data_IF_065611324430
#
_entry.id   IF_065611324430
#
_cell.length_a   1.000
_cell.length_b   1.000
_cell.length_c   1.000
_cell.angle_alpha   90.00
_cell.angle_beta   90.00
_cell.angle_gamma   90.00
#
_symmetry.space_group_name_H-M   'P 1'
#
loop_
_entity.id
_entity.type
_entity.pdbx_description
1 polymer ?
#
# COMPACT_ATOMS: atom_id res chain seq x y z
N UNK A 1 17.04 2.44 10.92
CA UNK A 1 15.86 3.23 9.81
C UNK A 1 15.26 1.48 9.64
N UNK A 2 13.72 1.87 10.13
CA UNK A 2 13.26 0.36 10.76
C UNK A 2 13.07 -0.06 9.14
N UNK A 3 13.22 -1.45 9.21
CA UNK A 3 13.22 -2.54 8.05
C UNK A 3 11.71 -3.25 8.10
N UNK A 4 11.30 -2.60 7.19
CA UNK A 4 9.71 -2.69 6.74
C UNK A 4 10.03 -4.60 6.25
N UNK A 5 8.64 -5.02 7.00
CA UNK A 5 8.47 -6.64 7.15
C UNK A 5 7.48 -6.65 6.44
N UNK A 6 7.13 -8.00 6.04
CA UNK A 6 5.58 -8.75 4.99
C UNK A 6 4.81 -8.93 6.54
N UNK A 7 3.80 -8.63 6.34
CA UNK A 7 2.54 -8.25 7.48
C UNK A 7 2.24 -6.55 8.14
N UNK A 8 3.28 -5.60 7.87
CA UNK A 8 3.46 -4.44 8.58
C UNK A 8 2.29 -3.87 7.99
N UNK A 9 1.49 -2.78 8.73
CA UNK A 9 0.65 -1.72 8.26
C UNK A 9 1.42 -0.44 8.37
N UNK A 10 1.27 0.34 7.09
CA UNK A 10 1.60 1.25 6.70
C UNK A 10 0.69 2.22 6.28
N UNK A 11 0.86 3.48 6.54
CA UNK A 11 -0.27 5.22 6.18
C UNK A 11 0.43 5.34 5.21
N UNK A 12 -0.69 5.61 4.39
CA UNK A 12 -0.77 6.44 2.90
C UNK A 12 -0.24 7.82 3.35
N UNK A 13 0.79 8.17 2.52
CA UNK A 13 0.95 9.79 2.31
C UNK A 13 0.19 10.98 1.40
N UNK A 14 0.08 11.98 2.10
CA UNK A 14 0.00 12.87 1.26
C UNK A 14 0.36 12.72 -0.44
N UNK A 15 1.76 12.53 -0.49
CA UNK A 15 2.99 12.25 -1.71
C UNK A 15 1.93 10.93 -2.84
N UNK A 16 2.08 10.48 -1.93
CA UNK A 16 1.13 8.97 -2.63
C UNK A 16 -0.48 9.50 -3.16
N UNK A 17 -1.03 9.87 -2.46
CA UNK A 17 -2.44 10.73 -2.90
C UNK A 17 -1.98 11.71 -4.02
N UNK A 18 -1.73 12.57 -3.72
CA UNK A 18 -0.81 13.17 -5.04
C UNK A 18 -0.52 12.96 -6.57
N UNK A 19 0.37 11.60 -6.14
CA UNK A 19 0.99 11.02 -7.55
C UNK A 19 -0.02 10.28 -7.82
N UNK A 20 -1.07 9.61 -7.28
CA UNK A 20 -1.91 9.26 -7.56
C UNK A 20 -3.47 10.20 -8.36
N UNK A 21 -3.29 10.90 -8.00
CA UNK A 21 -4.29 12.58 -8.52
C UNK A 21 -3.68 12.90 -9.88
N UNK A 22 -2.25 13.34 -9.72
CA UNK A 22 -2.04 13.40 -10.99
C UNK A 22 -2.27 12.24 -12.00
N UNK A 23 -2.20 10.93 -11.98
CA UNK A 23 -2.60 10.02 -13.06
C UNK A 23 -3.42 9.82 -13.34
N UNK A 24 -4.77 9.96 -12.23
CA UNK A 24 -5.85 9.94 -12.24
C UNK A 24 -6.89 11.07 -11.95
N UNK A 25 -6.92 11.81 -12.47
CA UNK A 25 -7.46 13.41 -12.50
C UNK A 25 -8.84 13.25 -11.43
N UNK A 26 -9.49 12.22 -11.58
CA UNK A 26 -11.14 12.05 -11.60
C UNK A 26 -10.94 11.26 -10.87
N UNK A 27 -10.01 10.96 -10.12
CA UNK A 27 -10.29 10.21 -8.28
C UNK A 27 -10.83 11.33 -7.16
N UNK A 28 -11.85 10.86 -6.95
CA UNK A 28 -11.98 11.21 -5.34
C UNK A 28 -11.89 10.87 -4.68
N UNK A 29 -10.66 10.28 -4.55
CA UNK A 29 -10.26 8.87 -3.44
C UNK A 29 -9.79 10.11 -2.42
N UNK A 30 -9.71 10.32 -1.02
CA UNK A 30 -8.67 10.70 -0.03
C UNK A 30 -8.02 9.09 0.14
N UNK A 31 -6.89 9.39 -0.23
CA UNK A 31 -5.83 8.47 0.17
C UNK A 31 -4.96 8.93 1.25
N UNK A 32 -4.87 9.74 1.75
CA UNK A 32 -3.78 9.80 2.53
C UNK A 32 -4.25 9.51 4.51
N UNK A 33 -3.52 9.13 4.93
CA UNK A 33 -3.61 8.17 6.12
C UNK A 33 -4.75 7.23 6.04
N UNK A 34 -4.90 6.39 4.71
CA UNK A 34 -5.05 5.10 4.78
C UNK A 34 -4.45 4.13 5.46
N UNK A 35 -5.02 3.00 5.94
CA UNK A 35 -4.39 1.71 6.26
C UNK A 35 -3.82 0.92 4.84
N UNK A 36 -2.38 0.62 4.67
CA UNK A 36 -2.29 -0.64 3.64
C UNK A 36 -1.53 -1.41 4.66
N UNK A 37 -1.52 -2.99 3.78
CA UNK A 37 -0.60 -3.93 4.96
C UNK A 37 0.45 -4.29 3.34
N UNK A 38 1.71 -4.15 3.99
CA UNK A 38 2.46 -4.85 3.04
C UNK A 38 2.83 -6.48 2.78
N UNK A 39 2.12 -6.90 1.77
CA UNK A 39 1.48 -8.08 1.28
C UNK A 39 3.45 -8.70 0.82
N UNK A 40 3.59 -7.96 0.26
CA UNK A 40 5.44 -8.47 -0.33
C UNK A 40 6.05 -7.39 -0.38
N UNK A 41 7.60 -8.06 -0.45
CA UNK A 41 8.59 -7.21 -0.90
C UNK A 41 9.07 -8.11 -1.71
N UNK A 42 8.98 -7.56 -3.29
CA UNK A 42 9.68 -8.52 -4.13
C UNK A 42 11.20 -8.37 -4.14
N UNK A 43 12.12 -10.08 -4.37
CA UNK A 43 13.45 -9.81 -4.39
C UNK A 43 13.94 -9.82 -5.57
N UNK A 44 14.29 -8.35 -6.37
CA UNK A 44 14.68 -8.77 -8.04
C UNK A 44 16.17 -9.62 -8.25
N UNK A 45 16.37 -10.41 -7.30
CA UNK A 45 17.98 -11.43 -8.05
C UNK A 45 17.05 -13.07 -8.07
N UNK A 46 15.97 -12.82 -7.14
CA UNK A 46 15.01 -14.25 -7.60
C UNK A 46 14.36 -14.51 -9.01
N UNK A 47 13.93 -15.28 -9.35
CA UNK A 47 13.65 -15.97 -10.95
C UNK A 47 11.97 -14.82 -10.79
N UNK A 48 11.25 -15.12 -9.70
CA UNK A 48 9.89 -14.20 -9.77
C UNK A 48 10.24 -13.05 -9.64
N UNK A 49 11.13 -12.08 -8.87
CA UNK A 49 11.40 -10.91 -9.40
C UNK A 49 12.24 -10.67 -10.33
N UNK A 50 12.94 -10.77 -11.49
CA UNK A 50 13.42 -10.68 -12.85
C UNK A 50 12.24 -10.95 -13.54
N UNK A 51 11.41 -12.02 -13.29
CA UNK A 51 10.21 -12.19 -14.55
C UNK A 51 9.00 -10.48 -14.19
N UNK A 52 8.78 -9.97 -13.02
CA UNK A 52 8.25 -9.04 -12.77
C UNK A 52 8.80 -8.02 -13.54
N UNK A 53 9.89 -7.66 -13.15
CA UNK A 53 11.17 -6.63 -13.71
C UNK A 53 10.82 -6.59 -15.04
N UNK A 54 10.99 -7.82 -15.77
CA UNK A 54 10.76 -7.82 -17.53
C UNK A 54 9.69 -7.45 -17.95
N UNK A 55 8.10 -8.00 -16.98
CA UNK A 55 7.07 -7.89 -17.36
C UNK A 55 6.24 -6.27 -17.46
N UNK A 56 6.81 -5.68 -16.69
CA UNK A 56 7.04 -4.03 -15.94
C UNK A 56 7.91 -3.48 -16.94
N UNK A 57 9.26 -3.54 -17.29
CA UNK A 57 9.72 -2.94 -18.41
C UNK A 57 9.00 -3.03 -19.61
N UNK A 58 8.48 -4.68 -20.15
CA UNK A 58 7.66 -4.28 -21.04
C UNK A 58 6.63 -3.88 -21.56
N UNK A 59 5.57 -3.84 -20.47
CA UNK A 59 4.25 -2.69 -20.28
C UNK A 59 4.67 -1.54 -20.39
N UNK A 60 5.94 -0.90 -21.17
CA UNK A 60 5.92 0.33 -20.74
C UNK A 60 5.69 1.48 -19.89
N UNK A 61 4.07 1.22 -19.14
CA UNK A 61 3.49 2.10 -18.00
C UNK A 61 4.54 2.82 -16.88
N UNK A 62 6.39 2.11 -16.67
CA UNK A 62 7.15 2.20 -15.68
C UNK A 62 8.18 2.97 -16.13
N UNK A 63 8.24 3.43 -17.63
CA UNK A 63 9.75 3.48 -18.12
C UNK A 63 10.62 4.56 -17.46
N UNK A 64 9.56 5.64 -16.80
CA UNK A 64 10.51 6.89 -16.32
C UNK A 64 10.48 6.59 -15.06
N UNK A 65 10.06 5.81 -13.70
CA UNK A 65 10.01 5.34 -12.49
C UNK A 65 10.91 4.47 -12.36
N UNK A 66 11.09 4.50 -11.05
CA UNK A 66 12.47 3.97 -10.06
C UNK A 66 12.04 2.53 -10.05
N UNK A 67 11.63 1.46 -11.51
CA UNK A 67 11.58 0.31 -10.76
C UNK A 67 12.09 -0.62 -9.67
N UNK A 68 13.29 -0.33 -9.50
CA UNK A 68 14.05 -1.23 -8.38
C UNK A 68 13.35 -0.81 -7.06
N UNK A 69 12.98 0.28 -6.83
CA UNK A 69 12.15 0.68 -5.74
C UNK A 69 10.82 0.43 -5.79
N UNK A 70 9.98 -0.03 -7.28
CA UNK A 70 8.74 -0.54 -6.97
C UNK A 70 8.58 -2.14 -6.50
N UNK A 71 9.32 -2.34 -5.76
CA UNK A 71 9.21 -3.59 -4.86
C UNK A 71 7.94 -4.11 -3.74
N UNK A 72 7.42 -3.16 -3.61
CA UNK A 72 6.87 -3.59 -2.60
C UNK A 72 4.76 -3.65 -3.57
N UNK A 73 4.48 -4.52 -2.90
CA UNK A 73 3.41 -5.13 -3.41
C UNK A 73 2.15 -4.94 -1.70
N UNK A 74 0.97 -4.11 -1.73
CA UNK A 74 0.31 -3.55 -0.87
C UNK A 74 -1.14 -3.90 -0.91
N UNK A 75 -1.69 -4.22 0.25
CA UNK A 75 -3.53 -4.18 0.21
C UNK A 75 -4.13 -3.39 0.90
N UNK A 76 -4.82 -2.57 0.03
CA UNK A 76 -5.22 -1.07 0.63
C UNK A 76 -6.05 -1.49 0.82
N UNK A 77 -6.64 -0.31 1.94
CA UNK A 77 -8.10 -0.77 3.04
C UNK A 77 -9.01 0.63 2.45
N UNK A 78 -10.22 0.43 1.84
CA UNK A 78 -11.16 1.49 1.87
C UNK A 78 -12.64 1.31 2.21
N UNK A 79 -12.50 1.88 3.52
CA UNK A 79 -13.43 1.90 4.89
C UNK A 79 -14.72 2.48 4.08
N UNK A 80 -14.44 3.63 3.33
CA UNK A 80 -15.54 4.57 2.94
C UNK A 80 -16.35 4.07 1.46
N UNK A 81 -15.64 3.14 0.61
CA UNK A 81 -16.02 2.75 -0.60
C UNK A 81 -17.13 1.11 -0.16
N UNK A 82 -18.03 1.05 -0.66
CA UNK A 82 -19.05 0.24 -1.12
C UNK A 82 -18.90 -0.85 -2.04
N UNK A 83 -18.69 -2.12 -1.36
CA UNK A 83 -18.33 -3.40 -2.23
C UNK A 83 -19.45 -3.84 -3.00
N UNK A 84 -19.00 -4.78 -3.85
CA UNK A 84 -19.86 -5.13 -4.97
C UNK A 84 -21.33 -6.26 -4.01
N UNK A 85 -21.44 -5.92 -2.88
CA UNK A 85 -22.58 -6.65 -2.08
C UNK A 85 -23.47 -5.97 -1.21
N UNK A 86 -22.78 -4.56 -1.65
CA UNK A 86 -23.34 -2.95 -0.36
C UNK A 86 -22.80 -3.36 0.68
N UNK A 87 -21.56 -4.33 1.01
CA UNK A 87 -20.59 -3.79 1.95
C UNK A 87 -20.21 -3.27 2.54
N UNK A 88 -19.80 -2.14 3.68
CA UNK A 88 -18.82 -0.94 3.33
C UNK A 88 -17.73 -1.72 3.56
N UNK A 89 -16.35 -1.35 2.94
CA UNK A 89 -15.23 -1.60 2.92
C UNK A 89 -14.74 -2.68 1.59
N UNK A 90 -13.79 -1.81 0.90
CA UNK A 90 -13.54 -2.40 0.19
C UNK A 90 -11.39 -2.84 -0.04
N UNK A 91 -11.15 -4.28 -0.07
CA UNK A 91 -10.01 -3.95 -0.12
C UNK A 91 -9.31 -4.27 -1.79
N UNK A 92 -8.50 -3.35 -2.06
CA UNK A 92 -7.68 -3.86 -3.32
C UNK A 92 -6.15 -4.31 -3.12
N UNK A 93 -6.01 -5.29 -3.44
CA UNK A 93 -4.86 -6.30 -3.38
C UNK A 93 -4.18 -6.25 -4.58
N UNK A 94 -2.78 -6.47 -4.09
CA UNK A 94 -1.43 -6.79 -5.06
C UNK A 94 -1.28 -5.33 -5.79
N UNK A 95 -1.47 -4.08 -5.24
CA UNK A 95 -0.67 -2.47 -5.45
C UNK A 95 0.65 -2.89 -5.21
N UNK A 96 0.91 -2.56 -6.78
CA UNK A 96 2.38 -2.45 -6.53
C UNK A 96 3.35 -0.57 -5.99
N UNK A 97 3.45 -0.66 -4.91
CA UNK A 97 4.32 0.79 -4.58
C UNK A 97 5.71 1.05 -4.68
N UNK A 98 6.21 2.05 -5.04
CA UNK A 98 7.28 2.56 -4.46
C UNK A 98 7.31 3.11 -3.26
N UNK A 99 8.58 2.95 -2.81
CA UNK A 99 8.60 3.40 -1.36
C UNK A 99 8.97 5.27 -1.16
N UNK A 100 9.50 5.66 -2.33
CA UNK A 100 9.07 7.29 -2.02
C UNK A 100 8.68 7.30 -4.06
N UNK A 101 8.28 9.67 -3.65
CA UNK A 101 7.89 9.67 -4.90
C UNK A 101 9.19 9.83 -5.57
N UNK A 102 9.27 9.93 -7.36
CA UNK A 102 10.12 9.59 -7.84
C UNK A 102 11.00 11.12 -8.14
N UNK A 103 10.19 12.02 -8.15
CA UNK A 103 11.15 13.55 -7.98
C UNK A 103 11.15 13.68 -6.64
N UNK A 104 10.54 13.92 -5.90
CA UNK A 104 10.41 14.55 -4.77
C UNK A 104 11.21 14.17 -3.68
N UNK A 105 11.77 12.56 -3.58
CA UNK A 105 11.98 11.50 -2.80
C UNK A 105 11.55 11.66 -1.81
N UNK A 106 10.05 12.23 -1.25
CA UNK A 106 9.36 11.85 -0.31
C UNK A 106 8.42 10.60 -0.36
N UNK A 107 8.16 10.06 1.26
CA UNK A 107 7.88 8.71 1.52
C UNK A 107 6.21 8.35 1.02
N UNK A 108 6.07 7.54 -0.21
CA UNK A 108 4.57 7.23 -0.56
C UNK A 108 4.11 6.88 0.91
N UNK A 109 4.45 5.95 1.93
CA UNK A 109 3.77 5.26 2.79
C UNK A 109 5.10 5.80 3.97
N UNK A 110 4.25 5.73 5.39
CA UNK A 110 5.14 4.86 6.48
C UNK A 110 4.43 4.25 7.11
N UNK A 111 5.66 3.37 8.02
CA UNK A 111 5.03 2.45 8.94
C UNK A 111 4.13 2.91 9.94
N UNK A 112 3.06 2.08 10.36
CA UNK A 112 1.75 2.50 11.25
C UNK A 112 2.88 2.07 12.52
N UNK A 113 3.29 3.14 13.75
CA UNK A 113 4.11 3.22 14.44
C UNK A 113 3.14 2.01 15.64
N UNK A 114 3.95 1.22 16.14
CA UNK A 114 3.67 0.01 17.45
C UNK A 114 2.84 0.03 18.17
N UNK A 115 2.73 1.48 19.04
CA UNK A 115 1.94 1.80 19.68
C UNK A 115 0.28 2.18 19.09
N UNK A 116 0.48 2.93 18.19
CA UNK A 116 -1.44 2.76 17.08
C UNK A 116 -1.81 1.92 17.05
N UNK A 117 -0.80 0.51 16.45
CA UNK A 117 -1.57 -0.81 16.67
C UNK A 117 -1.98 -1.61 17.90
N UNK A 118 -1.29 -1.52 18.66
CA UNK A 118 -1.67 -1.72 20.13
C UNK A 118 -2.99 -0.81 20.47
N UNK A 119 -3.27 0.50 20.59
CA UNK A 119 -4.66 0.90 20.43
C UNK A 119 -5.29 0.49 20.05
N UNK A 120 -5.10 0.59 18.69
CA UNK A 120 -6.17 0.12 17.61
C UNK A 120 -6.82 -1.71 18.29
N UNK A 121 -6.06 -2.42 18.77
CA UNK A 121 -5.75 -3.84 19.21
C UNK A 121 -7.33 -3.52 20.79
N UNK A 122 -6.57 -2.30 21.44
CA UNK A 122 -7.13 -2.10 23.27
C UNK A 122 -8.35 -2.32 22.61
N UNK A 123 -8.88 -1.34 21.50
CA UNK A 123 -10.38 -0.53 21.26
C UNK A 123 -11.24 -1.76 20.74
N UNK A 124 -10.56 -2.56 19.80
CA UNK A 124 -11.14 -3.90 19.33
C UNK A 124 -11.36 -4.86 20.61
N UNK A 125 -10.71 -4.88 21.10
CA UNK A 125 -10.98 -5.84 22.40
C UNK A 125 -12.38 -4.97 23.27
N UNK A 126 -12.29 -4.22 23.61
CA UNK A 126 -13.18 -3.28 23.98
C UNK A 126 -14.72 -3.43 23.29
N UNK A 127 -14.73 -3.62 21.66
CA UNK A 127 -15.46 -3.48 21.19
C UNK A 127 -16.39 -5.50 20.90
N UNK A 128 -16.32 -5.96 21.93
CA UNK A 128 -16.26 -7.54 21.85
C UNK A 128 -16.28 -8.26 20.31
N UNK A 129 -15.30 -7.70 19.57
CA UNK A 129 -14.81 -8.74 17.99
C UNK A 129 -14.33 -9.89 18.43
N UNK A 130 -15.59 -10.73 18.62
CA UNK A 130 -15.10 -12.29 17.96
C UNK A 130 -14.31 -12.81 16.88
N UNK A 131 -13.10 -12.66 17.39
CA UNK A 131 -12.52 -13.38 16.01
C UNK A 131 -13.09 -14.79 15.95
N UNK A 132 -13.68 -14.81 14.70
CA UNK A 132 -13.73 -16.33 14.74
C UNK A 132 -12.84 -17.06 13.96
N UNK A 133 -12.41 -18.10 14.78
CA UNK A 133 -11.28 -18.88 14.63
C UNK A 133 -11.15 -19.96 13.11
#
# INVERSE_FOLDING_TARGET
MDDLKVGDLLFLTSFYEHYIKEKYPNTKLCLINRLAKLEEIIDWETSKGRFIKQARVKSGKWKNLPIEDNKYIVSIYYHDLIGRKGEKGVVERGVPMFRFHPETKKPFFEKVPDWIYREIMKQCESFGVELKQ
#
